data_IF_983688769532
#
_entry.id   IF_983688769532
#
_cell.length_a   1.000
_cell.length_b   1.000
_cell.length_c   1.000
_cell.angle_alpha   90.00
_cell.angle_beta   90.00
_cell.angle_gamma   90.00
#
_symmetry.space_group_name_H-M   'P 1'
#
loop_
_entity.id
_entity.type
_entity.pdbx_description
1 polymer ?
#
# COMPACT_ATOMS: atom_id res chain seq x y z
N UNK A 1 -14.52 13.22 9.25
CA UNK A 1 -13.86 12.66 10.10
C UNK A 1 -13.25 11.41 8.54
N UNK A 2 -12.03 11.46 8.41
CA UNK A 2 -11.25 10.48 7.45
C UNK A 2 -11.36 9.15 8.13
N UNK A 3 -12.25 8.30 7.97
CA UNK A 3 -12.46 6.43 8.22
C UNK A 3 -11.13 6.02 7.58
N UNK A 4 -10.62 5.71 8.87
CA UNK A 4 -8.73 4.64 8.46
C UNK A 4 -9.42 3.58 7.99
N UNK A 5 -9.40 3.17 6.62
CA UNK A 5 -10.26 1.83 6.36
C UNK A 5 -9.62 0.66 6.47
N UNK A 6 -7.74 0.91 6.50
CA UNK A 6 -6.51 -0.17 7.00
C UNK A 6 -6.22 0.41 7.64
N UNK A 7 -5.74 -0.60 8.53
CA UNK A 7 -4.36 -0.62 10.03
C UNK A 7 -3.27 -0.76 9.66
N UNK A 8 -2.54 -0.31 10.19
CA UNK A 8 -0.60 -0.18 10.36
C UNK A 8 -0.61 -2.37 10.21
N UNK A 9 -0.27 -3.02 9.40
CA UNK A 9 0.09 -4.15 9.82
C UNK A 9 -0.69 -4.89 8.10
N UNK A 10 -1.95 -4.00 8.37
CA UNK A 10 -2.91 -5.30 6.85
C UNK A 10 -2.16 -5.50 5.56
N UNK A 11 -2.23 -6.74 5.36
CA UNK A 11 -1.69 -6.69 3.89
C UNK A 11 -2.39 -6.16 2.75
N UNK A 12 -1.97 -5.42 2.04
CA UNK A 12 -2.83 -4.92 0.87
C UNK A 12 -2.10 -5.50 -0.45
N UNK A 13 -2.92 -5.08 -1.66
CA UNK A 13 -2.76 -5.45 -2.65
C UNK A 13 -3.19 -4.42 -3.76
N UNK A 14 -2.67 -3.84 -4.79
CA UNK A 14 -2.97 -2.91 -5.19
C UNK A 14 -3.78 -3.16 -6.39
N UNK A 15 -5.24 -3.18 -6.80
CA UNK A 15 -6.11 -4.20 -7.55
C UNK A 15 -5.98 -2.76 -8.51
N UNK A 16 -6.06 -1.54 -9.09
CA UNK A 16 -6.02 -1.10 -10.32
C UNK A 16 -4.86 0.00 -10.82
N UNK A 17 -4.30 0.50 -11.89
CA UNK A 17 -3.56 1.19 -12.29
C UNK A 17 -2.16 0.68 -13.02
N UNK A 18 -1.41 1.14 -13.42
CA UNK A 18 -0.35 0.60 -13.44
C UNK A 18 0.76 -0.64 -12.93
N UNK A 19 0.69 -0.28 -11.51
CA UNK A 19 0.79 -1.05 -10.16
C UNK A 19 0.30 -1.97 -9.51
N UNK A 20 -0.94 -2.35 -10.36
CA UNK A 20 -1.59 -3.72 -9.93
C UNK A 20 -0.88 -4.70 -9.69
N UNK A 21 -1.29 -5.38 -8.78
CA UNK A 21 -1.17 -6.79 -8.46
C UNK A 21 0.51 -6.73 -7.37
N UNK A 22 1.00 -5.12 -7.35
CA UNK A 22 1.61 -5.06 -6.00
C UNK A 22 0.93 -5.62 -5.08
N UNK A 23 1.79 -6.18 -3.92
CA UNK A 23 1.15 -6.50 -2.57
C UNK A 23 2.08 -5.95 -1.65
N UNK A 24 2.00 -5.43 -0.45
CA UNK A 24 2.46 -4.77 0.67
C UNK A 24 1.35 -4.54 1.71
N UNK A 25 2.70 -4.07 2.36
CA UNK A 25 2.11 -4.21 4.04
C UNK A 25 1.21 -2.69 3.93
N UNK A 26 0.24 -2.11 4.68
CA UNK A 26 -0.07 -1.20 5.29
C UNK A 26 1.13 -0.53 6.18
N UNK A 27 1.58 0.89 6.17
CA UNK A 27 2.25 1.43 6.84
C UNK A 27 1.80 2.49 7.40
N UNK A 28 1.24 3.10 6.94
CA UNK A 28 0.02 4.08 7.29
C UNK A 28 -0.67 5.21 6.28
N UNK A 29 -0.69 6.05 6.48
CA UNK A 29 -1.49 7.05 5.39
C UNK A 29 -0.38 8.16 5.59
N UNK A 30 -0.87 9.03 3.77
CA UNK A 30 -0.43 10.28 3.43
C UNK A 30 -1.42 10.85 3.20
N UNK A 31 -1.83 12.05 2.48
CA UNK A 31 -2.46 12.84 2.22
C UNK A 31 -4.07 12.33 2.15
N UNK A 32 -5.15 13.14 2.47
CA UNK A 32 -6.65 12.48 2.45
C UNK A 32 -6.47 11.97 1.18
N UNK A 33 -7.69 10.12 1.84
CA UNK A 33 -7.43 9.53 0.38
C UNK A 33 -6.34 8.48 0.05
N UNK A 34 -5.19 8.48 0.75
CA UNK A 34 -3.96 7.92 0.21
C UNK A 34 -3.34 6.89 1.55
N UNK A 35 -3.02 5.77 0.80
CA UNK A 35 -2.71 4.56 2.18
C UNK A 35 -0.71 5.03 1.70
N UNK A 36 -0.26 4.21 2.83
CA UNK A 36 1.14 4.12 2.49
C UNK A 36 0.83 2.48 2.10
N UNK A 37 1.73 1.93 1.66
CA UNK A 37 1.84 0.08 1.41
C UNK A 37 3.83 0.20 1.15
N UNK A 38 3.74 -0.50 2.32
CA UNK A 38 5.62 -0.89 2.52
C UNK A 38 5.40 -2.21 1.34
N UNK A 39 6.67 -2.96 0.79
CA UNK A 39 6.83 -3.28 0.15
C UNK A 39 8.62 -4.32 -0.26
N UNK A 40 9.05 -5.10 -0.10
CA UNK A 40 10.24 -5.18 -0.69
C UNK A 40 10.21 -5.50 -2.14
N UNK A 41 11.43 -4.68 -2.03
CA UNK A 41 12.23 -4.41 -3.93
C UNK A 41 13.61 -5.08 -4.15
N UNK A 42 13.57 -5.81 -4.77
CA UNK A 42 14.99 -7.15 -5.57
C UNK A 42 15.85 -5.65 -6.31
N UNK A 43 16.77 -4.95 -6.45
CA UNK A 43 17.18 -3.83 -7.46
C UNK A 43 18.81 -4.22 -6.95
N UNK A 44 19.28 -5.42 -7.31
CA UNK A 44 20.86 -6.27 -7.25
C UNK A 44 20.69 -6.39 -5.52
N UNK A 45 19.82 -5.71 -4.84
CA UNK A 45 20.23 -6.04 -3.26
C UNK A 45 18.11 -5.48 -2.51
N UNK A 46 18.28 -6.44 -1.58
CA UNK A 46 17.07 -6.04 -0.82
C UNK A 46 16.52 -4.85 -0.52
N UNK A 47 15.82 -4.06 -0.39
CA UNK A 47 15.68 -2.95 0.25
C UNK A 47 13.77 -2.60 0.11
N UNK A 48 13.80 -1.73 1.24
CA UNK A 48 12.28 -1.10 1.51
C UNK A 48 11.71 -0.43 0.97
N UNK A 49 10.73 -0.49 -0.39
CA UNK A 49 10.15 0.71 -0.99
C UNK A 49 8.93 0.98 -0.46
N UNK A 50 8.59 2.05 -0.34
CA UNK A 50 6.92 2.84 0.50
C UNK A 50 6.55 3.13 -0.99
N UNK A 51 5.26 3.35 -1.69
CA UNK A 51 4.34 3.92 -1.84
C UNK A 51 3.13 4.18 -1.07
N UNK A 52 3.14 5.26 -2.13
CA UNK A 52 1.68 6.09 -1.81
C UNK A 52 0.50 6.11 -2.67
N UNK A 53 -0.51 5.19 -2.33
CA UNK A 53 -1.50 5.00 -3.68
C UNK A 53 -2.65 5.59 -2.81
N UNK A 54 -4.06 5.73 -3.88
CA UNK A 54 -5.24 6.06 -3.40
C UNK A 54 -5.83 4.82 -2.66
N UNK A 55 -6.52 5.07 -1.87
CA UNK A 55 -7.14 3.99 -0.70
C UNK A 55 -7.89 3.66 -2.27
N UNK A 56 -8.99 3.85 -2.59
CA UNK A 56 -9.92 3.29 -3.63
C UNK A 56 -9.62 2.26 -4.61
N UNK A 57 -8.10 2.35 -4.85
CA UNK A 57 -6.99 1.45 -5.52
C UNK A 57 -6.77 0.27 -4.94
N UNK A 58 -6.67 0.20 -3.80
CA UNK A 58 -6.04 -0.91 -2.95
C UNK A 58 -7.31 -1.78 -2.21
N UNK A 59 -6.90 -3.09 -2.09
CA UNK A 59 -8.28 -3.40 -1.26
C UNK A 59 -7.09 -4.51 -0.27
N UNK A 60 -7.98 -4.92 1.08
CA UNK A 60 -7.28 -5.91 1.92
C UNK A 60 -6.98 -7.20 0.84
N UNK A 61 -6.26 -8.04 1.58
CA UNK A 61 -6.02 -9.54 2.00
C UNK A 61 -5.98 -9.96 3.07
N UNK A 62 -7.10 -11.01 3.25
CA UNK A 62 -7.21 -11.60 4.50
C UNK A 62 -6.17 -12.16 4.94
#
# INVERSE_FOLDING_TARGET
MSSKKYNKGDQLIVTKGDMAGIVGNCVGYGDIGKVKIGFRLVVGDECLAVLTIPDDKVSIIP
#
